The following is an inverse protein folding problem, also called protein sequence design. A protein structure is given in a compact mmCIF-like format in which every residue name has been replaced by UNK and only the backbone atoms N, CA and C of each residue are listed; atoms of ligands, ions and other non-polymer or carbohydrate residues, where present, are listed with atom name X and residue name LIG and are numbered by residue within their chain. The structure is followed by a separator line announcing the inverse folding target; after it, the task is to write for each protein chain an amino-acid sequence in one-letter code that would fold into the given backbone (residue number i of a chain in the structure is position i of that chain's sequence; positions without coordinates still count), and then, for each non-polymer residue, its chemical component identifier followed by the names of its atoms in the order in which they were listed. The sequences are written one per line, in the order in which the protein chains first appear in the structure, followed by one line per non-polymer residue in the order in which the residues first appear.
data_IF_157230800478
#
_entry.id   IF_157230800478
#
_cell.length_a   1.000
_cell.length_b   1.000
_cell.length_c   1.000
_cell.angle_alpha   90.00
_cell.angle_beta   90.00
_cell.angle_gamma   90.00
#
_symmetry.space_group_name_H-M   'P 1'
#
loop_
_entity.id
_entity.type
_entity.pdbx_description
1 polymer ?
#
# COMPACT_ATOMS: atom_id res chain seq x y z
N UNK A 1 -11.78 12.93 -1.38
CA UNK A 1 -10.91 12.24 -1.23
C UNK A 1 -8.88 12.44 -0.88
N UNK A 2 -8.31 12.15 0.40
CA UNK A 2 -7.59 12.28 0.46
C UNK A 2 -6.76 11.86 -0.87
N UNK A 3 -6.07 13.27 -1.17
CA UNK A 3 -5.29 12.94 -2.57
C UNK A 3 -4.04 12.02 -2.28
N UNK A 4 -3.34 11.35 -1.22
CA UNK A 4 -2.29 11.24 -0.56
C UNK A 4 -2.58 9.47 -0.55
N UNK A 5 -3.83 9.21 -0.22
CA UNK A 5 -3.81 7.41 -0.49
C UNK A 5 -4.44 6.67 -1.69
N UNK A 6 -4.82 5.74 -1.75
CA UNK A 6 -5.40 5.39 -2.91
C UNK A 6 -7.23 4.93 -2.25
N UNK A 7 -8.25 5.30 -3.34
CA UNK A 7 -9.50 5.21 -3.78
C UNK A 7 -9.43 3.58 -3.03
N UNK A 8 -11.04 2.93 -2.62
CA UNK A 8 -10.93 1.43 -2.93
C UNK A 8 -10.87 0.76 -4.34
N UNK A 9 -12.07 1.85 -5.42
CA UNK A 9 -11.58 1.63 -6.65
C UNK A 9 -9.99 1.70 -7.15
N UNK A 10 -9.35 2.82 -7.07
CA UNK A 10 -8.27 2.28 -7.18
C UNK A 10 -7.17 1.26 -6.67
N UNK A 11 -7.82 0.98 -5.99
CA UNK A 11 -7.23 -0.26 -5.19
C UNK A 11 -7.49 -1.45 -5.77
N UNK A 12 -8.87 -2.21 -5.81
CA UNK A 12 -9.52 -2.91 -6.75
C UNK A 12 -8.38 -3.22 -7.94
N UNK A 13 -7.97 -2.03 -8.90
CA UNK A 13 -7.61 -2.20 -10.05
C UNK A 13 -6.14 -2.77 -10.16
N UNK A 14 -5.36 -3.17 -9.13
CA UNK A 14 -4.25 -3.39 -8.64
C UNK A 14 -3.71 -4.40 -7.74
N UNK A 15 -5.03 -4.77 -6.82
CA UNK A 15 -4.97 -5.73 -5.84
C UNK A 15 -4.19 -6.91 -6.10
N UNK A 16 -4.51 -7.57 -7.43
CA UNK A 16 -4.61 -8.97 -7.57
C UNK A 16 -2.68 -8.91 -8.37
N UNK A 17 -2.18 -7.83 -8.33
CA UNK A 17 -0.27 -7.82 -8.30
C UNK A 17 -0.30 -8.04 -7.49
N UNK A 18 -0.69 -7.91 -6.25
CA UNK A 18 0.09 -8.63 -4.91
C UNK A 18 0.24 -9.72 -4.74
N UNK A 19 0.86 -10.53 -4.10
CA UNK A 19 1.12 -12.07 -4.01
C UNK A 19 -0.12 -12.28 -2.52
N UNK A 20 -0.81 -13.69 -2.84
CA UNK A 20 -0.99 -14.11 -1.13
C UNK A 20 -0.24 -14.01 0.03
N UNK A 21 -0.77 -14.26 1.17
CA UNK A 21 -0.10 -14.40 2.25
C UNK A 21 -0.15 -15.22 2.35
N UNK A 22 1.37 -15.46 2.77
CA UNK A 22 1.78 -16.67 3.02
C UNK A 22 1.38 -17.57 4.14
N UNK A 23 1.10 -18.76 4.10
CA UNK A 23 0.54 -20.32 4.88
C UNK A 23 1.60 -19.79 6.28
N UNK A 24 3.28 -19.90 6.45
CA UNK A 24 4.03 -19.79 7.09
C UNK A 24 4.75 -19.00 7.47
N UNK A 25 5.45 -18.48 8.54
CA UNK A 25 6.05 -17.61 8.53
C UNK A 25 6.12 -15.97 9.22
N UNK A 26 6.27 -15.16 9.41
CA UNK A 26 5.76 -13.99 9.77
C UNK A 26 4.46 -13.21 8.98
N UNK A 27 3.33 -12.93 9.54
CA UNK A 27 2.39 -12.48 8.93
C UNK A 27 3.30 -11.16 8.09
N UNK A 28 3.02 -11.49 6.75
CA UNK A 28 3.45 -9.71 6.28
C UNK A 28 2.17 -8.36 6.59
N UNK A 29 3.06 -7.28 6.46
CA UNK A 29 1.99 -6.17 6.89
C UNK A 29 1.09 -6.20 5.46
N UNK A 30 -0.25 -5.48 5.68
CA UNK A 30 -0.94 -5.10 4.47
C UNK A 30 -0.56 -4.87 3.37
N UNK A 31 -0.52 -5.37 2.38
CA UNK A 31 0.05 -4.82 0.95
C UNK A 31 -0.38 -2.88 1.13
N UNK A 32 -2.01 -3.11 1.05
CA UNK A 32 -2.65 -1.60 0.89
C UNK A 32 -2.23 -0.29 1.48
N UNK A 33 -1.78 -0.51 2.97
CA UNK A 33 -1.28 0.24 3.92
C UNK A 33 0.53 0.24 3.50
N UNK A 34 1.18 -0.56 2.54
CA UNK A 34 2.16 -0.20 2.98
C UNK A 34 2.18 0.21 1.49
N UNK A 35 1.44 0.65 0.37
CA UNK A 35 1.31 0.94 -1.11
C UNK A 35 0.75 2.90 -0.30
N UNK A 36 0.00 2.63 0.29
CA UNK A 36 -0.24 4.10 1.03
C UNK A 36 0.96 5.13 1.92
N UNK A 37 1.52 4.42 2.48
CA UNK A 37 2.66 5.06 3.17
C UNK A 37 3.87 5.02 1.79
N UNK A 38 4.01 4.62 0.86
CA UNK A 38 5.14 4.79 0.03
C UNK A 38 4.28 6.18 -0.97
N UNK A 39 2.76 5.90 -1.04
CA UNK A 39 2.23 7.26 -2.19
C UNK A 39 2.19 8.31 -1.41
N UNK A 40 2.38 8.17 0.04
CA UNK A 40 2.25 9.76 1.11
C UNK A 40 3.80 9.77 0.97
N UNK A 41 5.09 9.28 1.25
CA UNK A 41 6.04 9.41 1.11
C UNK A 41 6.72 10.51 -0.06
N UNK A 42 6.20 9.43 -1.20
CA UNK A 42 6.09 10.34 -2.90
C UNK A 42 5.70 11.24 -3.21
N UNK A 43 4.41 11.83 -2.45
CA UNK A 43 3.57 13.00 -2.82
C UNK A 43 3.96 13.78 -1.83
N UNK A 44 4.14 13.63 -0.75
CA UNK A 44 4.64 14.67 0.25
C UNK A 44 6.09 15.24 0.38
N UNK A 45 7.19 14.12 -0.14
CA UNK A 45 8.21 14.59 -0.05
C UNK A 45 9.08 14.05 1.12
N UNK A 46 8.41 13.52 2.27
CA UNK A 46 8.98 13.57 3.55
C UNK A 46 9.76 12.47 3.63
N UNK A 47 11.21 12.67 4.06
CA UNK A 47 12.05 11.98 4.40
C UNK A 47 12.40 10.65 4.84
N UNK A 48 12.96 10.18 4.52
CA UNK A 48 13.06 8.36 4.84
C UNK A 48 13.54 8.92 6.62
N UNK A 49 13.04 8.38 7.13
CA UNK A 49 14.06 8.70 8.60
C UNK A 49 14.20 7.09 9.66
#
# INVERSE_FOLDING_TARGET
MPRLLLTDDEWELIADAFPEPATTGRPRRDPRQVLDGILWVLRTGSPWR
#
